data_IF_321903818752
#
_entry.id   IF_321903818752
#
_cell.length_a   1.000
_cell.length_b   1.000
_cell.length_c   1.000
_cell.angle_alpha   90.00
_cell.angle_beta   90.00
_cell.angle_gamma   90.00
#
_symmetry.space_group_name_H-M   'P 1'
#
loop_
_entity.id
_entity.type
_entity.pdbx_description
1 polymer ?
#
# COMPACT_ATOMS: atom_id res chain seq x y z
N UNK A 1 -17.45 28.38 13.36
CA UNK A 1 -17.62 27.55 12.24
C UNK A 1 -17.18 25.79 12.51
N UNK A 2 -17.36 25.21 12.83
CA UNK A 2 -17.08 24.24 13.30
C UNK A 2 -17.54 23.18 11.53
N UNK A 3 -16.22 22.89 10.61
CA UNK A 3 -16.79 22.31 9.59
C UNK A 3 -16.56 20.63 10.54
N UNK A 4 -17.74 19.89 10.27
CA UNK A 4 -18.14 18.81 10.32
C UNK A 4 -17.59 17.93 9.76
N UNK A 5 -15.78 17.61 9.73
CA UNK A 5 -15.69 16.47 8.34
C UNK A 5 -16.54 15.65 8.39
N UNK A 6 -17.40 15.31 7.28
CA UNK A 6 -17.91 13.64 7.55
C UNK A 6 -17.03 12.63 7.27
N UNK A 7 -16.84 11.85 7.55
CA UNK A 7 -16.19 10.31 7.52
C UNK A 7 -15.28 10.17 6.40
N UNK A 8 -14.61 10.00 6.73
CA UNK A 8 -13.26 9.84 5.35
C UNK A 8 -13.97 8.69 4.07
N UNK A 9 -13.80 9.13 2.78
CA UNK A 9 -13.99 7.80 1.43
C UNK A 9 -13.05 6.71 1.39
N UNK A 10 -12.20 6.97 2.02
CA UNK A 10 -10.86 6.16 1.93
C UNK A 10 -9.78 5.91 2.86
N UNK A 11 -9.76 4.99 3.55
CA UNK A 11 -8.68 4.38 4.41
C UNK A 11 -7.41 3.77 3.73
N UNK A 12 -6.21 4.46 3.15
CA UNK A 12 -5.43 4.07 2.23
C UNK A 12 -4.35 3.68 3.67
N UNK A 13 -3.18 2.53 3.66
CA UNK A 13 -2.01 2.36 4.26
C UNK A 13 -0.67 1.80 2.96
N UNK A 14 0.14 2.80 3.58
CA UNK A 14 1.20 2.64 2.42
C UNK A 14 2.70 1.82 3.95
N UNK A 15 3.39 1.02 3.19
CA UNK A 15 4.31 0.61 4.34
C UNK A 15 5.45 0.59 3.32
N UNK A 16 6.58 0.63 4.01
CA UNK A 16 7.94 0.06 3.17
C UNK A 16 8.43 -1.06 2.64
N UNK A 17 8.92 -1.36 1.77
CA UNK A 17 9.41 -2.55 1.61
C UNK A 17 10.81 -2.64 1.49
N UNK A 18 11.40 -3.08 2.19
CA UNK A 18 13.28 -2.94 2.20
C UNK A 18 13.86 -3.38 1.26
N UNK A 19 13.13 -4.06 0.03
CA UNK A 19 13.50 -4.70 -1.05
C UNK A 19 13.53 -3.78 -1.99
N UNK A 20 12.93 -2.42 -2.28
CA UNK A 20 12.89 -1.57 -3.02
C UNK A 20 13.97 -1.64 -3.85
N UNK A 21 14.41 -1.56 -5.22
CA UNK A 21 15.24 -1.50 -5.67
C UNK A 21 16.53 0.24 -5.46
N UNK A 22 16.00 1.08 -4.75
CA UNK A 22 16.34 1.89 -4.63
C UNK A 22 17.23 1.93 -3.28
N UNK A 23 16.61 1.35 -2.60
CA UNK A 23 17.39 1.01 -0.90
C UNK A 23 18.43 -0.26 -1.32
N UNK A 24 17.97 -1.43 -2.24
CA UNK A 24 18.81 -2.54 -2.38
C UNK A 24 20.17 -1.98 -2.69
N UNK A 25 20.01 -1.02 -3.57
CA UNK A 25 21.74 -0.38 -4.77
C UNK A 25 21.95 0.40 -3.72
N UNK A 26 21.24 1.36 -2.43
CA UNK A 26 22.45 2.26 -1.65
C UNK A 26 23.23 1.55 -1.17
N UNK A 27 22.46 0.48 -0.85
CA UNK A 27 23.37 -0.51 0.68
C UNK A 27 24.53 -0.93 0.38
N UNK A 28 25.76 -1.22 1.21
CA UNK A 28 27.02 -1.84 0.53
C UNK A 28 26.81 -3.40 0.98
N UNK A 29 27.74 -4.07 -0.03
CA UNK A 29 28.01 -5.18 0.35
C UNK A 29 28.27 -5.79 1.77
N UNK A 30 27.31 -6.46 1.81
CA UNK A 30 27.69 -7.55 3.59
C UNK A 30 26.68 -6.77 4.97
N UNK A 31 25.88 -5.80 4.40
CA UNK A 31 24.67 -4.29 5.54
C UNK A 31 23.86 -5.06 5.02
N UNK A 32 22.93 -4.75 6.14
CA UNK A 32 20.97 -5.18 5.90
C UNK A 32 20.24 -3.40 6.26
N UNK A 33 19.10 -3.49 5.33
CA UNK A 33 18.08 -2.69 4.96
C UNK A 33 18.36 -2.04 6.90
N UNK A 34 17.71 -2.98 7.40
CA UNK A 34 17.73 -2.21 8.87
C UNK A 34 18.95 -1.80 9.76
N UNK A 35 19.68 -2.02 8.88
CA UNK A 35 21.14 -1.10 9.23
C UNK A 35 21.08 0.37 8.90
N UNK A 36 21.00 0.74 8.15
CA UNK A 36 20.77 1.71 7.44
C UNK A 36 19.20 2.27 7.32
N UNK A 37 18.90 2.97 8.30
CA UNK A 37 17.68 3.40 8.73
C UNK A 37 17.75 4.67 7.99
N UNK A 38 18.55 5.46 7.51
CA UNK A 38 19.06 6.57 6.99
C UNK A 38 18.25 6.80 5.38
N UNK A 39 18.61 5.57 5.32
CA UNK A 39 18.14 5.24 3.29
C UNK A 39 16.75 4.74 3.36
N UNK A 40 16.62 3.90 4.24
CA UNK A 40 15.18 3.61 4.14
C UNK A 40 13.69 4.65 4.84
N UNK A 41 14.29 5.66 5.49
CA UNK A 41 13.25 6.63 5.70
C UNK A 41 13.33 7.76 4.73
N UNK A 42 14.64 7.90 4.01
CA UNK A 42 14.56 8.80 2.74
C UNK A 42 14.26 8.26 1.50
N UNK A 43 14.26 6.98 1.43
CA UNK A 43 13.48 6.36 0.19
C UNK A 43 11.87 6.27 0.31
N UNK A 44 11.52 5.99 1.41
CA UNK A 44 10.09 6.06 2.16
C UNK A 44 9.64 7.27 1.79
N UNK A 45 10.26 8.33 2.72
CA UNK A 45 9.41 9.81 2.29
C UNK A 45 8.93 10.13 0.93
N UNK A 46 10.46 9.92 -0.18
CA UNK A 46 10.44 9.85 -1.41
C UNK A 46 9.60 9.40 -2.30
N UNK A 47 9.50 8.46 -2.30
CA UNK A 47 7.29 7.30 -2.58
C UNK A 47 6.21 8.07 -2.00
N UNK A 48 6.11 7.93 -0.31
CA UNK A 48 5.16 8.66 0.16
C UNK A 48 4.88 10.16 -0.82
N UNK A 49 5.59 11.47 -0.83
CA UNK A 49 5.33 12.07 -1.22
C UNK A 49 5.12 12.06 -3.00
N UNK A 50 5.48 10.97 -3.99
CA UNK A 50 4.70 11.16 -5.08
C UNK A 50 3.48 10.19 -4.69
N UNK A 51 3.53 9.31 -4.11
CA UNK A 51 2.19 9.11 -3.98
C UNK A 51 1.19 10.07 -3.43
N UNK A 52 1.23 10.75 -2.29
CA UNK A 52 0.37 11.80 -2.23
C UNK A 52 0.41 12.99 -3.52
N UNK A 53 1.48 12.95 -4.07
CA UNK A 53 1.14 13.88 -5.41
C UNK A 53 0.10 13.39 -6.31
N UNK A 54 0.25 11.79 -6.56
CA UNK A 54 -0.68 11.33 -7.45
C UNK A 54 -2.08 11.18 -6.82
N UNK A 55 -2.06 11.19 -5.35
CA UNK A 55 -3.56 11.27 -4.85
C UNK A 55 -4.03 12.56 -5.16
N UNK A 56 -3.12 13.44 -4.98
CA UNK A 56 -4.04 14.99 -4.84
C UNK A 56 -4.47 15.13 -6.56
N UNK A 57 -3.41 14.63 -7.79
CA UNK A 57 -4.40 14.60 -9.16
C UNK A 57 -5.35 14.60 -9.43
N UNK A 58 -5.95 13.77 -8.33
CA UNK A 58 -7.28 13.18 -8.74
C UNK A 58 -7.13 12.32 -9.39
N UNK A 59 -5.96 11.61 -10.58
CA UNK A 59 -6.11 10.51 -11.82
C UNK A 59 -6.46 9.56 -11.11
N UNK A 60 -6.76 9.32 -9.80
CA UNK A 60 -6.77 7.59 -8.95
C UNK A 60 -8.19 7.45 -9.04
N UNK A 61 -8.77 8.31 -7.98
CA UNK A 61 -10.03 7.94 -7.23
C UNK A 61 -10.75 9.35 -8.00
N UNK A 62 -10.55 10.36 -8.37
CA UNK A 62 -11.27 11.39 -8.39
C UNK A 62 -10.76 12.84 -8.28
N UNK A 63 -11.67 14.00 -8.09
CA UNK A 63 -11.00 14.90 -7.16
C UNK A 63 -11.01 15.23 -5.58
N UNK A 64 -10.10 15.66 -5.03
CA UNK A 64 -9.59 14.99 -3.79
C UNK A 64 -10.06 16.53 -2.82
N UNK A 65 -10.67 16.63 -2.19
CA UNK A 65 -11.22 17.42 -0.86
C UNK A 65 -9.48 17.34 -0.12
N UNK A 66 -9.55 16.73 0.95
CA UNK A 66 -8.77 16.48 1.89
C UNK A 66 -7.89 15.41 1.73
N UNK A 67 -6.56 15.65 2.65
CA UNK A 67 -5.87 14.18 2.96
C UNK A 67 -5.22 14.93 3.80
N UNK A 68 -5.79 13.87 5.00
CA UNK A 68 -4.79 13.36 6.24
C UNK A 68 -3.86 12.53 6.69
N UNK A 69 -2.64 12.58 6.92
CA UNK A 69 -2.13 11.17 7.17
C UNK A 69 -1.31 11.59 8.49
N UNK A 70 -0.54 9.88 8.65
CA UNK A 70 0.30 9.39 9.87
C UNK A 70 1.19 8.84 9.90
N UNK A 71 2.44 9.05 10.15
CA UNK A 71 3.50 7.81 9.84
C UNK A 71 3.91 7.77 11.29
N UNK A 72 3.88 6.25 11.32
CA UNK A 72 4.48 5.59 12.31
C UNK A 72 5.49 4.60 11.68
N UNK A 73 6.11 3.83 12.88
CA UNK A 73 7.20 3.12 12.86
C UNK A 73 6.70 1.77 13.38
N UNK A 74 6.80 0.68 12.66
CA UNK A 74 6.24 -0.36 13.01
C UNK A 74 7.39 -1.24 14.26
N UNK A 75 7.23 -2.19 14.63
CA UNK A 75 8.49 -2.84 15.72
C UNK A 75 9.42 -3.48 14.93
N UNK A 76 9.70 -3.43 13.34
CA UNK A 76 10.80 -3.68 12.37
C UNK A 76 11.55 -2.77 12.08
N UNK A 77 11.49 -1.44 12.85
CA UNK A 77 11.66 -0.13 12.21
C UNK A 77 11.29 0.42 10.48
N UNK A 78 10.46 -0.20 10.47
CA UNK A 78 10.03 0.32 9.02
C UNK A 78 8.75 1.09 9.04
N UNK A 79 9.26 2.57 8.02
CA UNK A 79 8.12 3.42 8.22
C UNK A 79 6.69 2.55 7.75
N UNK A 80 5.18 3.05 7.88
CA UNK A 80 4.56 2.93 7.65
C UNK A 80 2.94 3.88 7.64
N UNK A 81 2.89 4.23 6.94
CA UNK A 81 1.66 5.95 6.70
C UNK A 81 -0.07 4.99 6.61
N UNK A 82 -0.55 5.66 7.34
CA UNK A 82 -1.93 6.07 7.36
C UNK A 82 -2.30 7.11 6.71
N UNK A 83 -3.23 6.78 5.78
CA UNK A 83 -3.74 8.03 4.89
C UNK A 83 -5.56 8.32 5.15
N UNK A 84 -5.76 9.37 5.45
CA UNK A 84 -7.27 9.42 4.95
C UNK A 84 -7.62 10.35 3.95
N UNK A 85 -8.71 10.14 3.08
CA UNK A 85 -8.84 10.68 1.98
C UNK A 85 -10.72 10.98 1.67
N UNK A 86 -10.34 12.85 1.78
CA UNK A 86 -11.72 12.79 1.37
C UNK A 86 -11.96 13.03 -0.03
N UNK A 87 -12.95 12.58 -1.02
CA UNK A 87 -12.90 13.04 -2.23
C UNK A 87 -14.37 14.02 -2.10
N UNK A 88 -14.11 14.93 -3.85
CA UNK A 88 -15.67 16.29 -3.92
C UNK A 88 -16.61 14.97 -4.24
N UNK A 89 -17.50 14.89 -3.58
CA UNK A 89 -18.58 14.72 -4.19
C UNK A 89 -19.81 15.31 -4.56
N UNK A 90 -19.77 16.60 -4.79
CA UNK A 90 -20.53 17.58 -5.39
C UNK A 90 -20.51 16.81 -7.36
N UNK A 91 -19.60 16.81 -7.53
CA UNK A 91 -19.48 16.10 -9.15
C UNK A 91 -18.90 14.55 -8.90
N UNK A 92 -18.82 13.92 -7.70
CA UNK A 92 -18.64 12.40 -7.63
C UNK A 92 -19.41 11.65 -6.95
N UNK A 93 -20.68 10.97 -7.32
CA UNK A 93 -21.54 10.27 -6.48
C UNK A 93 -21.02 8.75 -6.30
N UNK A 94 -19.93 8.19 -5.06
CA UNK A 94 -19.39 6.96 -4.79
C UNK A 94 -20.60 5.67 -4.98
N UNK A 95 -21.09 5.41 -5.96
CA UNK A 95 -21.50 4.06 -6.09
C UNK A 95 -20.57 2.62 -6.05
N UNK A 96 -21.53 1.91 -5.67
CA UNK A 96 -20.75 0.25 -5.36
C UNK A 96 -19.67 0.21 -6.27
N UNK A 97 -20.55 0.56 -7.92
CA UNK A 97 -19.61 0.01 -9.15
C UNK A 97 -18.48 1.14 -9.36
N UNK A 98 -18.32 2.04 -8.69
CA UNK A 98 -16.83 2.69 -8.63
C UNK A 98 -16.03 2.24 -7.26
N UNK A 99 -16.68 1.60 -6.24
CA UNK A 99 -16.20 1.47 -5.16
C UNK A 99 -15.40 -0.32 -6.16
N UNK A 100 -15.92 -0.96 -6.25
CA UNK A 100 -15.57 -1.95 -7.18
C UNK A 100 -14.57 -2.10 -8.09
N UNK A 101 -14.70 -0.95 -8.74
CA UNK A 101 -13.29 -0.13 -9.70
C UNK A 101 -12.14 -0.20 -9.12
N UNK A 102 -12.23 0.13 -7.74
CA UNK A 102 -11.20 1.15 -7.20
C UNK A 102 -10.59 -0.17 -6.83
N UNK A 103 -11.05 -1.04 -5.94
CA UNK A 103 -11.08 -1.90 -4.85
C UNK A 103 -11.69 -3.57 -5.52
N UNK A 104 -10.18 -3.86 -5.80
CA UNK A 104 -11.06 -5.30 -6.01
C UNK A 104 -10.13 -6.69 -5.33
N UNK A 105 -10.42 -7.57 -4.85
CA UNK A 105 -10.43 -9.04 -4.22
C UNK A 105 -9.57 -9.99 -5.25
N UNK A 106 -10.15 -9.43 -6.67
CA UNK A 106 -9.97 -10.58 -7.65
C UNK A 106 -8.68 -10.23 -8.20
N UNK A 107 -7.76 -11.61 -8.46
CA UNK A 107 -6.38 -11.61 -9.27
C UNK A 107 -6.84 -11.25 -10.59
N UNK A 108 -6.14 -10.47 -11.02
CA UNK A 108 -6.80 -9.68 -12.55
C UNK A 108 -5.83 -10.83 -13.27
N UNK A 109 -6.57 -11.04 -14.82
CA UNK A 109 -6.38 -12.16 -15.50
C UNK A 109 -5.16 -11.53 -16.33
N UNK A 110 -4.24 -12.62 -15.86
CA UNK A 110 -2.63 -12.60 -16.47
C UNK A 110 -2.71 -12.09 -18.16
N UNK A 111 -3.87 -12.97 -18.77
CA UNK A 111 -4.21 -12.51 -20.64
C UNK A 111 -4.42 -10.44 -20.75
N UNK A 112 -4.97 -10.44 -19.76
CA UNK A 112 -5.82 -9.01 -19.96
C UNK A 112 -4.78 -8.22 -19.66
N UNK A 113 -4.47 -7.97 -17.94
CA UNK A 113 -3.56 -7.59 -17.18
C UNK A 113 -2.64 -8.14 -16.62
N UNK A 114 -1.73 -8.61 -17.11
CA UNK A 114 -0.20 -8.96 -16.96
C UNK A 114 0.69 -8.37 -15.67
N UNK A 115 0.36 -6.92 -15.68
CA UNK A 115 1.15 -5.92 -14.78
C UNK A 115 0.75 -6.27 -13.29
N UNK A 116 -0.66 -5.98 -13.73
CA UNK A 116 -1.58 -5.98 -12.24
C UNK A 116 -1.39 -7.50 -11.42
N UNK A 117 -1.39 -8.62 -12.17
CA UNK A 117 -1.17 -10.17 -11.83
C UNK A 117 -0.01 -10.58 -11.31
N UNK A 118 0.96 -9.93 -12.37
CA UNK A 118 2.52 -9.83 -11.27
C UNK A 118 2.22 -9.11 -10.05
N UNK A 119 2.01 -7.59 -10.06
CA UNK A 119 1.87 -7.24 -9.03
C UNK A 119 1.31 -7.76 -7.49
N UNK A 120 0.09 -7.83 -7.74
CA UNK A 120 -0.96 -8.82 -6.72
C UNK A 120 -0.41 -10.13 -6.05
N UNK A 121 0.21 -10.95 -7.46
CA UNK A 121 1.13 -12.14 -7.42
C UNK A 121 2.17 -12.30 -6.25
N UNK A 122 3.05 -10.95 -6.17
CA UNK A 122 4.26 -11.14 -5.76
C UNK A 122 3.93 -10.17 -4.22
N UNK A 123 3.19 -9.59 -4.07
CA UNK A 123 3.11 -8.50 -3.37
C UNK A 123 1.68 -8.40 -2.13
N UNK A 124 0.67 -9.25 -2.56
CA UNK A 124 -0.76 -9.22 -1.93
C UNK A 124 -0.69 -10.72 -1.65
N UNK A 125 -0.37 -11.70 -2.51
CA UNK A 125 -0.92 -12.94 -1.78
C UNK A 125 0.58 -14.19 -2.28
N UNK A 126 0.30 -14.58 -0.68
CA UNK A 126 1.83 -15.04 -0.49
C UNK A 126 1.44 -16.45 -1.31
N UNK A 127 2.34 -17.01 -1.08
CA UNK A 127 2.56 -18.92 -2.62
C UNK A 127 1.76 -19.61 -1.44
N UNK A 128 1.57 -20.51 -1.77
CA UNK A 128 0.99 -22.22 -1.59
C UNK A 128 0.96 -22.28 0.01
N UNK A 129 -0.01 -22.83 0.32
CA UNK A 129 -0.03 -22.79 1.59
C UNK A 129 -1.01 -24.18 2.09
N UNK A 130 -0.70 -24.65 3.51
CA UNK A 130 -1.53 -26.22 3.27
C UNK A 130 -0.31 -27.07 3.26
N UNK A 131 -0.86 -27.88 3.16
CA UNK A 131 -0.08 -29.42 2.77
C UNK A 131 0.75 -29.07 1.31
N UNK A 132 0.89 -28.09 0.47
CA UNK A 132 1.81 -27.64 -0.37
C UNK A 132 2.87 -26.38 0.13
N UNK A 133 2.83 -26.04 1.34
CA UNK A 133 3.92 -25.35 2.39
C UNK A 133 3.48 -24.93 3.56
N UNK A 134 4.18 -25.95 4.27
CA UNK A 134 3.91 -25.62 5.67
C UNK A 134 4.42 -24.57 6.73
N UNK A 135 5.33 -24.06 6.05
CA UNK A 135 6.32 -22.48 6.64
C UNK A 135 5.75 -21.23 6.22
N UNK A 136 4.49 -21.64 5.31
CA UNK A 136 3.61 -20.14 5.23
C UNK A 136 3.57 -19.10 5.99
N UNK A 137 3.48 -18.01 5.89
CA UNK A 137 3.36 -17.26 7.95
C UNK A 137 1.45 -17.82 8.13
N UNK A 138 0.80 -17.93 6.99
CA UNK A 138 -0.47 -18.35 7.35
C UNK A 138 -0.97 -19.69 8.25
N UNK A 139 0.13 -20.53 8.28
CA UNK A 139 0.47 -21.62 9.05
C UNK A 139 0.82 -21.76 10.05
N UNK A 140 -0.29 -22.15 11.40
CA UNK A 140 0.31 -22.37 12.72
C UNK A 140 0.17 -23.77 13.60
N UNK A 141 1.48 -24.43 13.46
CA UNK A 141 1.49 -25.86 13.96
C UNK A 141 0.83 -26.62 13.15
N UNK A 142 1.08 -26.05 11.70
CA UNK A 142 0.74 -27.64 10.94
C UNK A 142 -0.76 -26.94 10.31
N UNK A 143 -1.43 -26.38 11.00
CA UNK A 143 -2.96 -25.99 10.68
C UNK A 143 -3.21 -24.40 10.29
N UNK A 144 -3.71 -24.32 8.91
CA UNK A 144 -4.34 -23.16 8.53
C UNK A 144 -5.07 -22.16 9.61
N UNK A 145 -4.76 -20.96 10.26
CA UNK A 145 -5.89 -20.30 10.70
C UNK A 145 -6.54 -19.75 10.47
#
# INVERSE_FOLDING_TARGET
MFLILQPPHLFITFTCNPKWPEISLAILPGEQPNDRPDIIVRVFHMKLQQLLNDLRSGCIFGPVLAILYSIEFQKRELPHVHILLWLDRENNEITPEIIDKWISVEIPNPRKDLLGYILIAEHMVHGPCGDKNFNCPCMKKRKML
#
